data_IF_544127135200
#
_entry.id   IF_544127135200
#
_cell.length_a   1.000
_cell.length_b   1.000
_cell.length_c   1.000
_cell.angle_alpha   90.00
_cell.angle_beta   90.00
_cell.angle_gamma   90.00
#
_symmetry.space_group_name_H-M   'P 1'
#
loop_
_entity.id
_entity.type
_entity.pdbx_description
1 polymer ?
#
# COMPACT_ATOMS: atom_id res chain seq x y z
N UNK A 1 -23.08 -3.26 1.76
CA UNK A 1 -23.14 -1.74 1.08
C UNK A 1 -24.42 -2.25 0.19
N UNK A 2 -25.16 -1.22 0.19
CA UNK A 2 -26.33 -1.20 -0.24
C UNK A 2 -26.69 -0.05 -1.02
N UNK A 3 -27.52 -0.38 -2.49
CA UNK A 3 -27.85 1.10 -3.36
C UNK A 3 -28.59 2.02 -2.75
N UNK A 4 -29.23 2.26 -1.60
CA UNK A 4 -29.84 2.78 -0.92
C UNK A 4 -28.66 3.90 -0.13
N UNK A 5 -27.67 3.43 0.65
CA UNK A 5 -26.44 3.68 0.86
C UNK A 5 -25.63 4.59 -0.13
N UNK A 6 -25.42 3.69 -0.62
CA UNK A 6 -24.63 4.80 -2.11
C UNK A 6 -25.52 5.89 -3.04
N UNK A 7 -26.86 5.79 -2.85
CA UNK A 7 -27.50 7.09 -2.89
C UNK A 7 -27.65 7.87 -2.03
N UNK A 8 -27.50 7.70 -1.07
CA UNK A 8 -27.51 8.80 0.46
C UNK A 8 -26.15 9.37 0.63
N UNK A 9 -25.09 8.82 0.18
CA UNK A 9 -23.66 9.28 0.03
C UNK A 9 -23.22 9.86 -0.78
N UNK A 10 -24.08 10.08 -2.19
CA UNK A 10 -23.78 10.35 -3.39
C UNK A 10 -24.70 12.08 -3.02
N UNK A 11 -25.92 11.76 -2.17
CA UNK A 11 -26.51 13.21 -2.03
C UNK A 11 -25.49 14.32 -0.70
N UNK A 12 -24.76 13.09 0.07
CA UNK A 12 -24.07 13.89 1.28
C UNK A 12 -23.01 14.57 0.46
N UNK A 13 -22.49 13.93 -0.55
CA UNK A 13 -21.50 14.46 -0.64
C UNK A 13 -22.10 15.73 -1.77
N UNK A 14 -23.16 15.84 -2.33
CA UNK A 14 -23.59 16.68 -3.58
C UNK A 14 -23.57 17.86 -2.12
N UNK A 15 -24.45 17.65 -1.41
CA UNK A 15 -24.66 18.78 -0.45
C UNK A 15 -23.43 19.89 0.52
N UNK A 16 -22.28 18.60 0.49
CA UNK A 16 -21.12 19.27 0.67
C UNK A 16 -20.28 19.88 0.32
N UNK A 17 -20.40 19.93 -0.87
CA UNK A 17 -19.56 20.39 -2.43
C UNK A 17 -20.60 21.78 -2.50
N UNK A 18 -22.23 21.46 -2.11
CA UNK A 18 -22.74 23.22 -2.26
C UNK A 18 -22.57 24.22 -1.19
N UNK A 19 -22.18 23.73 0.20
CA UNK A 19 -21.30 23.92 1.68
C UNK A 19 -20.00 24.72 1.32
N UNK A 20 -18.97 24.02 0.56
CA UNK A 20 -18.02 24.20 0.26
C UNK A 20 -18.02 25.52 -0.72
N UNK A 21 -18.82 25.51 -1.29
CA UNK A 21 -18.97 26.58 -2.46
C UNK A 21 -19.29 28.02 -1.95
N UNK A 22 -20.55 27.20 -1.08
CA UNK A 22 -21.13 28.80 -0.63
C UNK A 22 -20.30 29.18 0.46
N UNK A 23 -19.31 28.56 1.13
CA UNK A 23 -18.28 28.67 2.18
C UNK A 23 -17.00 29.99 1.84
N UNK A 24 -16.57 29.47 0.54
CA UNK A 24 -15.38 30.15 -0.45
C UNK A 24 -16.18 31.63 -0.80
N UNK A 25 -17.30 31.43 -1.01
CA UNK A 25 -17.83 32.96 -1.23
C UNK A 25 -17.97 33.90 0.47
N UNK A 26 -18.33 33.04 1.36
CA UNK A 26 -18.31 34.14 2.12
C UNK A 26 -16.98 33.91 3.30
N UNK A 27 -15.64 33.55 2.98
CA UNK A 27 -14.81 33.62 3.83
C UNK A 27 -14.03 34.78 3.62
N UNK A 28 -13.76 35.58 3.76
CA UNK A 28 -12.47 36.79 3.85
C UNK A 28 -10.98 36.32 4.17
N UNK A 29 -10.51 34.85 4.93
CA UNK A 29 -9.52 34.81 4.80
C UNK A 29 -9.09 33.87 3.69
N UNK A 30 -8.48 34.55 2.90
CA UNK A 30 -7.58 33.91 2.26
C UNK A 30 -7.07 32.61 1.80
N UNK A 31 -6.27 32.85 3.03
CA UNK A 31 -5.71 31.24 3.11
C UNK A 31 -6.57 30.22 3.44
N UNK A 32 -7.61 30.41 4.36
CA UNK A 32 -8.92 29.39 4.38
C UNK A 32 -9.24 29.15 3.02
N UNK A 33 -9.68 29.99 2.31
CA UNK A 33 -10.01 29.89 0.79
C UNK A 33 -9.30 29.71 -0.03
N UNK A 34 -8.00 29.09 -0.36
CA UNK A 34 -7.33 28.92 -0.75
C UNK A 34 -7.38 27.51 -0.48
N UNK A 35 -7.19 26.83 0.79
CA UNK A 35 -7.61 25.65 1.33
C UNK A 35 -8.87 24.85 1.11
N UNK A 36 -9.46 25.76 1.33
CA UNK A 36 -10.93 25.29 0.74
C UNK A 36 -11.20 24.95 -0.73
N UNK A 37 -10.61 25.47 -1.40
CA UNK A 37 -10.39 25.54 -3.08
C UNK A 37 -10.24 24.32 -3.45
N UNK A 38 -8.75 23.99 -3.13
CA UNK A 38 -8.25 22.57 -2.83
C UNK A 38 -8.62 21.22 -2.89
N UNK A 39 -9.81 21.50 -1.91
CA UNK A 39 -10.63 20.33 -1.75
C UNK A 39 -11.36 19.94 -2.39
N UNK A 40 -12.25 21.31 -3.15
CA UNK A 40 -12.75 21.20 -4.58
C UNK A 40 -12.53 20.83 -5.60
N UNK A 41 -11.09 21.19 -5.83
CA UNK A 41 -10.48 20.76 -7.07
C UNK A 41 -10.12 19.26 -6.66
N UNK A 42 -9.82 18.90 -5.77
CA UNK A 42 -9.58 17.66 -5.58
C UNK A 42 -10.77 16.54 -5.62
N UNK A 43 -12.02 16.94 -5.01
CA UNK A 43 -13.21 16.24 -5.03
C UNK A 43 -13.52 16.04 -6.85
N UNK A 44 -13.54 17.32 -7.55
CA UNK A 44 -13.72 17.16 -8.75
C UNK A 44 -12.84 16.27 -9.60
N UNK A 45 -11.69 16.33 -9.38
CA UNK A 45 -10.41 15.60 -9.98
C UNK A 45 -10.07 13.12 -9.15
N UNK A 46 -11.00 13.52 -8.63
CA UNK A 46 -11.42 12.22 -8.74
C UNK A 46 -13.02 11.47 -8.43
N UNK A 47 -14.01 12.27 -8.71
CA UNK A 47 -14.97 12.64 -8.95
C UNK A 47 -15.60 11.03 -9.67
N UNK A 48 -14.85 10.82 -10.59
CA UNK A 48 -15.10 9.48 -11.17
C UNK A 48 -14.91 7.82 -10.86
N UNK A 49 -13.84 8.30 -9.48
CA UNK A 49 -13.19 7.37 -8.62
C UNK A 49 -13.96 7.27 -7.09
N UNK A 50 -14.88 8.52 -7.10
CA UNK A 50 -15.03 8.62 -5.60
C UNK A 50 -16.45 7.83 -5.70
N UNK A 51 -16.82 7.16 -6.31
CA UNK A 51 -18.31 6.24 -6.32
C UNK A 51 -17.70 5.21 -7.25
N UNK A 52 -17.95 3.56 -6.72
CA UNK A 52 -17.36 2.74 -7.42
C UNK A 52 -18.98 2.31 -7.47
N UNK A 53 -18.99 2.09 -8.63
CA UNK A 53 -20.97 1.54 -8.91
C UNK A 53 -20.55 -0.28 -8.53
N UNK A 54 -21.63 -0.57 -7.73
CA UNK A 54 -21.70 -1.84 -7.36
C UNK A 54 -21.30 -3.02 -9.01
N UNK A 55 -20.83 -3.81 -8.67
CA UNK A 55 -20.28 -5.22 -10.04
C UNK A 55 -21.23 -6.19 -10.01
N UNK A 56 -22.09 -6.42 -10.77
CA UNK A 56 -22.87 -7.90 -11.10
C UNK A 56 -21.61 -9.07 -11.35
N UNK A 57 -21.27 -10.16 -10.53
CA UNK A 57 -20.54 -11.10 -10.90
C UNK A 57 -21.54 -12.50 -10.81
N UNK A 58 -21.15 -13.09 -11.31
CA UNK A 58 -21.48 -14.66 -11.69
C UNK A 58 -21.15 -15.96 -11.06
N UNK A 59 -21.64 -16.02 -9.78
CA UNK A 59 -20.97 -17.46 -9.29
C UNK A 59 -21.27 -18.51 -9.14
N UNK A 60 -21.33 -19.82 -10.00
CA UNK A 60 -21.52 -20.75 -9.86
C UNK A 60 -22.96 -20.89 -10.15
N UNK A 61 -23.16 -19.91 -11.23
CA UNK A 61 -24.57 -20.15 -11.90
C UNK A 61 -25.25 -18.37 -11.29
N UNK A 62 -25.18 -18.51 -10.45
CA UNK A 62 -26.03 -17.32 -9.69
C UNK A 62 -25.29 -15.69 -10.05
N UNK A 63 -26.14 -14.74 -10.07
CA UNK A 63 -25.72 -13.23 -9.62
C UNK A 63 -25.32 -12.98 -8.52
N UNK A 64 -24.37 -12.29 -8.40
CA UNK A 64 -24.05 -11.52 -7.04
C UNK A 64 -23.82 -10.50 -7.42
N UNK A 65 -24.05 -8.89 -6.29
CA UNK A 65 -24.17 -7.78 -6.38
C UNK A 65 -22.96 -7.38 -5.24
N UNK A 66 -21.57 -7.08 -5.33
CA UNK A 66 -20.49 -6.77 -5.08
C UNK A 66 -20.55 -5.15 -5.05
N UNK A 67 -20.02 -4.30 -3.96
CA UNK A 67 -20.19 -3.25 -3.54
C UNK A 67 -18.62 -3.60 -3.07
N UNK A 68 -17.60 -2.11 -4.27
CA UNK A 68 -16.63 -2.29 -3.60
C UNK A 68 -16.38 -1.07 -2.18
N UNK A 69 -15.87 -1.74 -1.06
CA UNK A 69 -15.47 -0.89 -0.03
C UNK A 69 -14.80 0.84 -0.68
N UNK A 70 -15.55 1.73 -0.04
CA UNK A 70 -15.33 3.03 -0.74
C UNK A 70 -14.18 3.54 0.31
N UNK A 71 -14.11 3.12 1.50
CA UNK A 71 -12.50 3.55 2.65
C UNK A 71 -11.45 2.49 2.13
N UNK A 72 -10.38 2.79 1.98
CA UNK A 72 -9.42 1.91 2.17
C UNK A 72 -9.03 1.89 3.51
N UNK A 73 -9.83 1.92 4.70
CA UNK A 73 -9.84 1.55 6.26
C UNK A 73 -9.36 0.34 6.57
N UNK A 74 -9.72 -0.72 5.52
CA UNK A 74 -9.34 -2.21 5.74
C UNK A 74 -7.00 -2.41 5.53
N UNK A 75 -7.27 -1.57 4.37
CA UNK A 75 -5.68 -1.58 4.22
C UNK A 75 -5.19 -0.73 4.96
N UNK A 76 -5.17 0.62 5.24
CA UNK A 76 -4.63 1.48 6.45
C UNK A 76 -4.64 0.81 7.85
N UNK A 77 -5.81 0.29 8.19
CA UNK A 77 -5.78 -0.61 9.83
C UNK A 77 -4.27 -1.48 9.16
N UNK A 78 -4.22 -2.35 7.94
CA UNK A 78 -3.21 -3.39 7.99
C UNK A 78 -2.29 -3.23 7.65
N UNK A 79 -2.02 -1.61 6.77
CA UNK A 79 -0.46 -1.20 6.68
C UNK A 79 -0.12 -0.61 8.47
N UNK A 80 -1.14 0.03 8.90
CA UNK A 80 -1.03 0.48 10.30
C UNK A 80 -0.36 -0.21 11.49
N UNK A 81 -0.96 -1.35 11.34
CA UNK A 81 -0.61 -2.81 12.50
C UNK A 81 0.78 -2.98 11.69
N UNK A 82 1.10 -3.06 10.33
CA UNK A 82 2.26 -3.73 9.63
C UNK A 82 3.34 -2.90 9.80
N UNK A 83 2.98 -1.19 9.82
CA UNK A 83 4.28 -0.56 10.25
C UNK A 83 4.50 -0.25 11.60
N UNK A 84 3.36 -0.62 12.51
CA UNK A 84 3.72 -0.66 13.85
C UNK A 84 4.67 -2.02 14.53
N UNK A 85 4.65 -3.03 14.01
CA UNK A 85 5.26 -4.38 13.66
C UNK A 85 7.15 -3.88 13.11
N UNK A 86 6.83 -3.12 11.80
CA UNK A 86 8.32 -2.87 11.91
C UNK A 86 8.88 -1.62 12.53
N UNK A 87 8.61 -0.73 13.23
CA UNK A 87 8.68 0.12 14.29
C UNK A 87 8.85 -0.86 15.53
N UNK A 88 8.47 -1.48 16.14
CA UNK A 88 8.92 -2.92 17.16
C UNK A 88 10.72 -2.84 17.03
N UNK A 89 10.15 -3.80 15.88
CA UNK A 89 11.61 -4.65 15.17
C UNK A 89 13.03 -3.37 15.01
N UNK A 90 13.07 -2.53 14.43
CA UNK A 90 13.66 -1.92 13.59
C UNK A 90 14.02 -0.24 14.68
N UNK A 91 13.17 0.11 15.44
CA UNK A 91 13.42 1.34 15.75
C UNK A 91 13.33 2.87 15.25
N UNK A 92 12.65 2.29 13.66
CA UNK A 92 13.34 3.67 12.51
C UNK A 92 11.75 4.11 12.74
N UNK A 93 11.67 4.93 12.68
CA UNK A 93 10.27 6.02 12.39
C UNK A 93 9.68 5.96 10.79
N UNK A 94 10.58 5.80 9.72
CA UNK A 94 10.06 6.10 8.33
C UNK A 94 9.25 4.97 8.00
N UNK A 95 8.27 5.08 8.13
CA UNK A 95 7.25 4.15 6.83
C UNK A 95 8.10 3.83 5.51
N UNK A 96 8.26 4.91 4.85
CA UNK A 96 8.03 4.81 3.23
C UNK A 96 9.69 3.86 3.50
N UNK A 97 10.84 3.92 3.80
CA UNK A 97 11.87 3.23 3.58
C UNK A 97 11.22 1.91 4.14
N UNK A 98 10.65 1.74 5.19
CA UNK A 98 9.85 0.14 5.32
C UNK A 98 9.07 -0.39 4.22
N UNK A 99 8.10 0.54 3.58
CA UNK A 99 6.98 0.06 2.17
C UNK A 99 7.78 -0.40 0.94
N UNK A 100 8.87 0.18 1.05
CA UNK A 100 9.74 0.23 -0.43
C UNK A 100 11.18 -0.88 0.00
N UNK A 101 11.15 -1.62 0.78
CA UNK A 101 12.23 -2.55 1.43
C UNK A 101 11.55 -4.06 1.69
N UNK A 102 10.00 -3.93 1.88
CA UNK A 102 9.09 -5.04 2.59
C UNK A 102 9.00 -5.71 0.88
N UNK A 103 9.57 -7.33 1.50
CA UNK A 103 8.80 -8.12 0.24
C UNK A 103 7.82 -8.01 0.00
N UNK A 104 7.41 -7.95 -1.28
CA UNK A 104 6.24 -8.26 -1.54
C UNK A 104 5.00 -9.15 -1.38
N UNK A 105 5.87 -10.41 -0.68
CA UNK A 105 5.42 -11.37 0.00
C UNK A 105 4.87 -11.77 1.57
N UNK A 106 5.73 -10.62 2.03
CA UNK A 106 5.83 -10.06 3.90
C UNK A 106 4.24 -10.35 3.86
N UNK A 107 3.40 -8.99 3.15
CA UNK A 107 1.78 -8.81 3.76
C UNK A 107 1.23 -10.36 3.21
N UNK A 108 1.52 -10.72 2.23
CA UNK A 108 0.71 -12.14 2.13
C UNK A 108 0.56 -13.18 3.31
N UNK A 109 2.21 -13.02 3.88
CA UNK A 109 2.40 -13.87 5.14
C UNK A 109 1.39 -14.43 6.50
N UNK A 110 0.79 -12.69 6.62
CA UNK A 110 -0.53 -12.16 7.37
C UNK A 110 -1.95 -12.71 7.34
N UNK A 111 -1.81 -13.00 6.07
CA UNK A 111 -3.03 -13.80 5.80
C UNK A 111 -3.12 -15.32 6.36
N UNK A 112 -2.57 -15.30 6.68
CA UNK A 112 -2.27 -17.56 7.35
C UNK A 112 -2.76 -17.44 8.54
N UNK A 113 -2.67 -15.99 9.36
CA UNK A 113 -3.77 -15.55 10.57
C UNK A 113 -4.93 -15.89 10.28
N UNK A 114 -5.68 -15.44 8.85
CA UNK A 114 -7.29 -15.71 8.64
C UNK A 114 -7.53 -16.86 8.21
N UNK A 115 -8.00 -17.72 8.92
CA UNK A 115 -8.66 -19.29 9.37
C UNK A 115 -9.19 -19.35 7.83
N UNK A 116 -10.28 -18.95 7.13
CA UNK A 116 -10.76 -18.48 5.55
C UNK A 116 -9.73 -19.04 4.44
N UNK A 117 -8.81 -17.91 4.95
CA UNK A 117 -8.11 -17.55 3.93
C UNK A 117 -7.15 -19.37 4.06
N UNK A 118 -6.42 -19.94 4.60
CA UNK A 118 -5.97 -20.91 4.98
C UNK A 118 -6.88 -22.27 5.04
N UNK A 119 -7.76 -22.23 4.81
CA UNK A 119 -9.27 -23.14 4.51
C UNK A 119 -9.21 -23.38 3.03
N UNK A 120 -9.15 -22.11 2.51
CA UNK A 120 -9.39 -21.94 1.29
C UNK A 120 -8.68 -22.46 0.12
N UNK A 121 -6.96 -21.67 0.78
CA UNK A 121 -5.88 -22.01 -0.12
C UNK A 121 -5.10 -23.49 0.18
N UNK A 122 -5.13 -23.70 1.23
CA UNK A 122 -4.04 -25.43 2.24
C UNK A 122 -5.49 -26.36 2.50
N UNK A 123 -6.69 -26.27 2.38
CA UNK A 123 -7.40 -26.99 2.70
C UNK A 123 -7.31 -26.80 4.33
N UNK A 124 -7.05 -27.44 5.03
CA UNK A 124 -6.86 -27.90 6.63
C UNK A 124 -5.07 -27.21 6.93
N UNK A 125 -5.52 -26.44 8.21
CA UNK A 125 -4.23 -25.72 8.66
C UNK A 125 -3.03 -26.97 9.12
N UNK A 126 -3.60 -27.92 9.14
CA UNK A 126 -2.84 -28.98 9.40
C UNK A 126 -1.94 -29.96 8.14
N UNK A 127 -2.47 -29.27 6.58
CA UNK A 127 -2.12 -29.66 5.88
C UNK A 127 -0.96 -28.71 5.19
N UNK A 128 -0.96 -27.48 5.81
CA UNK A 128 0.04 -26.36 5.54
C UNK A 128 1.41 -27.61 5.14
N UNK A 129 2.09 -28.03 5.94
CA UNK A 129 3.66 -28.30 5.90
C UNK A 129 3.44 -29.46 4.81
N UNK A 130 2.76 -30.23 4.10
CA UNK A 130 2.52 -30.76 3.65
C UNK A 130 2.29 -30.04 2.08
N UNK A 131 1.74 -29.30 2.09
CA UNK A 131 1.37 -28.52 0.78
C UNK A 131 2.88 -28.08 0.38
N UNK A 132 3.76 -26.95 1.45
CA UNK A 132 5.01 -26.75 1.48
C UNK A 132 5.77 -27.99 1.13
N UNK A 133 6.02 -29.52 1.58
CA UNK A 133 6.80 -30.18 0.71
C UNK A 133 6.48 -31.00 -0.27
N UNK A 134 5.32 -30.02 -0.93
CA UNK A 134 4.97 -30.60 -2.38
C UNK A 134 5.64 -29.23 -3.72
N UNK A 135 6.14 -28.78 -3.03
CA UNK A 135 6.78 -27.26 -4.14
C UNK A 135 7.92 -27.87 -3.96
N UNK A 136 8.50 -27.38 -5.44
CA UNK A 136 9.60 -27.54 -6.13
C UNK A 136 10.66 -26.69 -5.85
N UNK A 137 11.28 -26.52 -4.43
CA UNK A 137 12.29 -25.91 -4.82
C UNK A 137 13.66 -25.31 -5.39
N UNK A 138 13.59 -25.94 -6.74
CA UNK A 138 14.34 -25.25 -7.76
C UNK A 138 13.58 -24.14 -8.76
N UNK A 139 12.36 -24.04 -8.78
CA UNK A 139 11.47 -23.10 -9.17
C UNK A 139 11.24 -21.61 -8.24
N UNK A 140 11.30 -22.59 -6.62
CA UNK A 140 11.78 -21.18 -5.44
C UNK A 140 12.99 -20.13 -5.88
N UNK A 141 13.75 -20.95 -5.83
CA UNK A 141 15.50 -20.31 -6.24
C UNK A 141 15.30 -19.99 -7.77
N UNK A 142 14.94 -19.95 -8.72
CA UNK A 142 14.50 -19.02 -9.49
C UNK A 142 14.02 -17.98 -9.82
N UNK A 143 12.39 -17.72 -9.35
CA UNK A 143 11.70 -16.65 -8.73
C UNK A 143 12.48 -15.72 -7.90
N UNK A 144 13.35 -16.46 -6.63
CA UNK A 144 14.05 -15.55 -5.79
C UNK A 144 15.10 -15.14 -6.81
N UNK A 145 15.67 -15.70 -7.46
CA UNK A 145 16.76 -14.70 -8.53
C UNK A 145 16.24 -14.05 -9.76
N UNK A 146 14.99 -14.29 -9.63
CA UNK A 146 14.21 -12.45 -10.68
C UNK A 146 13.92 -11.83 -9.50
N UNK A 147 13.70 -11.70 -8.58
CA UNK A 147 13.19 -11.26 -7.19
C UNK A 147 14.12 -10.26 -6.85
N UNK A 148 15.48 -10.70 -6.91
CA UNK A 148 16.61 -10.19 -6.47
C UNK A 148 16.96 -9.10 -7.82
N UNK A 149 16.71 -9.60 -8.85
CA UNK A 149 16.69 -8.95 -9.99
C UNK A 149 16.25 -7.58 -10.07
N UNK A 150 14.88 -7.44 -10.11
CA UNK A 150 13.93 -6.88 -9.62
C UNK A 150 14.47 -5.21 -8.36
N UNK A 151 14.72 -6.01 -7.86
CA UNK A 151 15.35 -4.64 -6.64
C UNK A 151 16.46 -3.86 -7.03
N UNK A 152 15.99 -2.76 -7.34
CA UNK A 152 16.92 -1.06 -7.95
C UNK A 152 17.48 -0.92 -6.32
N UNK A 153 19.09 -1.75 -6.05
CA UNK A 153 19.63 -0.94 -4.91
C UNK A 153 19.48 0.23 -4.71
N UNK A 154 18.74 1.00 -4.18
CA UNK A 154 18.22 2.59 -3.70
C UNK A 154 19.60 3.02 -2.90
N UNK A 155 20.77 3.42 -4.00
CA UNK A 155 21.83 4.19 -3.50
C UNK A 155 21.21 5.88 -3.52
N UNK A 156 21.74 6.16 -2.04
CA UNK A 156 21.51 7.81 -2.01
C UNK A 156 22.36 8.19 -3.02
N UNK A 157 21.78 9.51 -3.50
CA UNK A 157 22.19 10.70 -4.47
C UNK A 157 23.78 10.91 -3.80
N UNK A 158 23.95 10.59 -2.43
CA UNK A 158 25.19 10.77 -2.07
C UNK A 158 26.50 10.24 -2.65
N UNK A 159 26.09 8.80 -2.61
CA UNK A 159 26.33 7.37 -2.38
C UNK A 159 26.84 7.41 -3.72
N UNK A 160 25.88 7.68 -4.99
CA UNK A 160 25.82 7.86 -6.41
C UNK A 160 27.00 8.80 -7.10
N UNK A 161 26.71 10.14 -6.61
CA UNK A 161 27.86 11.18 -6.60
C UNK A 161 29.13 10.71 -6.33
N UNK A 162 29.41 10.07 -5.02
CA UNK A 162 30.93 9.03 -4.71
C UNK A 162 31.02 8.81 -5.56
N UNK A 163 30.18 7.47 -6.04
CA UNK A 163 30.80 6.39 -7.13
C UNK A 163 31.24 7.38 -8.25
N UNK A 164 30.59 8.34 -8.70
CA UNK A 164 31.25 8.55 -9.95
C UNK A 164 32.49 9.86 -9.75
N UNK A 165 33.29 10.08 -8.42
CA UNK A 165 34.78 10.33 -8.52
C UNK A 165 35.63 9.97 -8.96
N UNK A 166 36.75 10.22 -9.57
CA UNK A 166 37.73 9.78 -9.94
C UNK A 166 38.36 9.05 -8.90
N UNK A 167 38.85 9.55 -7.64
CA UNK A 167 39.22 9.23 -6.52
C UNK A 167 38.37 7.82 -5.68
N UNK A 168 37.17 7.81 -6.15
CA UNK A 168 36.34 6.64 -5.59
C UNK A 168 36.93 5.04 -5.06
N UNK A 169 38.25 4.72 -5.66
CA UNK A 169 38.50 3.66 -5.03
C UNK A 169 39.14 3.65 -3.84
N UNK A 170 40.01 5.09 -3.72
CA UNK A 170 40.62 5.37 -2.45
C UNK A 170 39.83 5.56 -1.44
N UNK A 171 38.97 6.65 -1.51
CA UNK A 171 37.76 6.67 -0.87
C UNK A 171 36.84 5.44 -0.40
N UNK A 172 36.89 4.08 -0.99
CA UNK A 172 36.01 3.29 -0.61
C UNK A 172 37.09 2.34 0.73
N UNK A 173 39.06 2.13 0.00
CA UNK A 173 39.62 1.53 1.16
C UNK A 173 39.49 2.38 2.15
N UNK A 174 39.56 3.41 2.26
CA UNK A 174 40.06 4.47 3.07
C UNK A 174 38.37 4.25 4.26
N UNK A 175 37.38 3.79 4.30
CA UNK A 175 36.07 3.51 4.25
C UNK A 175 35.47 2.22 4.94
N UNK A 176 36.83 1.17 4.72
CA UNK A 176 36.44 -0.18 4.95
C UNK A 176 37.70 -0.13 6.35
N UNK A 177 38.99 0.41 5.96
CA UNK A 177 39.72 0.52 6.87
C UNK A 177 39.57 1.10 8.23
N UNK A 178 38.59 2.57 7.75
CA UNK A 178 38.29 3.46 9.29
C UNK A 178 36.99 2.00 9.92
N UNK A 179 35.84 1.45 9.20
CA UNK A 179 34.87 0.57 10.09
C UNK A 179 35.45 -0.59 10.30
N UNK A 180 37.01 -0.86 10.13
CA UNK A 180 37.53 -2.43 10.78
C UNK A 180 38.10 -2.26 11.90
N UNK A 181 38.22 -1.16 12.81
CA UNK A 181 38.80 -0.13 13.83
C UNK A 181 37.41 -0.19 15.04
#
# INVERSE_FOLDING_TARGET
>A
GTYKELKAIKKAVGKFEIELKEKIKSTSDKSLCKSLKKILDKLKEHENGLFSDPHIVKINGRERIIFIHRTNNILEHHFRRFNYSCRRIHGNQSIRRNLEHIPEQLPIVENLKKKNYVQLIFGDETKIVEKFSKIDVEKIREMNKEVKKKHKIYASNKIKKTIRKSNFKEILISSFVAAAI
#
